data_IF_700825950284
#
_entry.id   IF_700825950284
#
_cell.length_a   1.000
_cell.length_b   1.000
_cell.length_c   1.000
_cell.angle_alpha   90.00
_cell.angle_beta   90.00
_cell.angle_gamma   90.00
#
_symmetry.space_group_name_H-M   'P 1'
#
loop_
_entity.id
_entity.type
_entity.pdbx_description
1 polymer ?
#
# COMPACT_ATOMS: atom_id res chain seq x y z
N UNK A 1 -21.41 0.69 -4.51
CA UNK A 1 -21.56 -0.77 -3.03
C UNK A 1 -19.75 -1.15 -3.21
N UNK A 2 -18.90 -1.07 -2.41
CA UNK A 2 -17.82 -1.65 -2.09
C UNK A 2 -18.00 -2.50 -0.95
N UNK A 3 -17.86 -3.72 -1.87
CA UNK A 3 -17.93 -5.17 -0.55
C UNK A 3 -16.67 -5.10 0.03
N UNK A 4 -16.97 -4.06 1.15
CA UNK A 4 -15.09 -4.64 2.07
C UNK A 4 -16.13 -5.65 3.13
N UNK A 5 -15.95 -6.65 2.64
CA UNK A 5 -15.96 -8.05 4.05
C UNK A 5 -15.19 -8.06 5.20
N UNK A 6 -15.59 -6.58 5.91
CA UNK A 6 -14.83 -6.97 7.29
C UNK A 6 -15.82 -8.11 8.06
N UNK A 7 -14.66 -8.83 8.71
CA UNK A 7 -15.60 -10.48 9.28
C UNK A 7 -15.90 -9.05 10.77
N UNK A 8 -17.43 -8.89 10.84
CA UNK A 8 -17.58 -8.07 12.12
C UNK A 8 -17.24 -9.64 12.90
N UNK A 9 -16.54 -9.40 14.25
CA UNK A 9 -16.65 -10.52 15.46
C UNK A 9 -17.03 -9.60 16.41
N UNK A 10 -18.24 -10.12 17.24
CA UNK A 10 -18.18 -9.61 18.67
C UNK A 10 -16.81 -10.66 19.37
N UNK A 11 -16.48 -9.95 20.41
CA UNK A 11 -15.51 -10.66 21.30
C UNK A 11 -14.36 -11.33 21.21
N UNK A 12 -13.30 -10.15 21.28
CA UNK A 12 -11.97 -10.14 21.59
C UNK A 12 -11.47 -8.87 22.41
N UNK A 13 -11.60 -8.53 23.51
CA UNK A 13 -11.09 -7.06 24.41
C UNK A 13 -10.02 -7.97 24.43
N UNK A 14 -9.01 -7.61 23.14
CA UNK A 14 -7.85 -6.44 23.68
C UNK A 14 -6.86 -6.07 22.54
N UNK A 15 -7.08 -6.06 21.61
CA UNK A 15 -6.28 -5.52 20.14
C UNK A 15 -7.65 -5.41 19.14
N UNK A 16 -8.61 -4.05 19.07
CA UNK A 16 -9.68 -4.06 18.52
C UNK A 16 -9.38 -4.23 16.86
N UNK A 17 -8.49 -3.90 16.14
CA UNK A 17 -8.28 -4.42 14.74
C UNK A 17 -7.15 -5.16 14.32
N UNK A 18 -7.22 -6.42 13.78
CA UNK A 18 -6.23 -6.90 13.61
C UNK A 18 -5.72 -6.64 11.93
N UNK A 19 -4.20 -7.13 11.40
CA UNK A 19 -4.22 -6.55 10.18
C UNK A 19 -4.06 -7.46 9.49
N UNK A 20 -4.79 -7.05 8.49
CA UNK A 20 -4.86 -7.14 6.65
C UNK A 20 -4.19 -7.30 6.11
N UNK A 21 -4.08 -8.45 5.16
CA UNK A 21 -2.92 -8.23 4.47
C UNK A 21 -3.54 -8.57 2.90
N UNK A 22 -2.79 -8.19 2.32
CA UNK A 22 -3.12 -8.36 0.53
C UNK A 22 -4.76 -8.19 0.43
N UNK A 23 -5.47 -7.01 0.97
CA UNK A 23 -6.86 -6.54 0.70
C UNK A 23 -7.01 -5.88 -0.63
N UNK A 24 -7.73 -6.92 -1.35
CA UNK A 24 -8.26 -6.54 -2.52
C UNK A 24 -9.30 -5.45 -2.39
N UNK A 25 -8.62 -4.17 -3.02
CA UNK A 25 -9.47 -2.55 -3.06
C UNK A 25 -9.79 -2.11 -4.45
N UNK A 26 -10.86 -1.74 -4.69
CA UNK A 26 -11.53 -1.12 -6.03
C UNK A 26 -12.30 -0.60 -5.34
N UNK A 27 -12.08 0.85 -6.29
CA UNK A 27 -12.72 1.33 -6.15
C UNK A 27 -13.04 2.17 -8.08
N UNK A 28 -14.25 2.61 -8.71
CA UNK A 28 -14.49 2.65 -9.63
C UNK A 28 -13.94 1.99 -10.92
N UNK A 29 -12.51 2.27 -11.51
CA UNK A 29 -12.40 1.58 -12.31
C UNK A 29 -10.64 1.28 -12.28
N UNK A 30 -10.39 1.42 -10.97
CA UNK A 30 -8.93 1.42 -10.30
C UNK A 30 -9.26 0.03 -9.50
N UNK A 31 -8.22 -0.79 -9.27
CA UNK A 31 -7.69 -2.02 -8.42
C UNK A 31 -6.47 -1.71 -7.89
N UNK A 32 -6.33 -1.97 -6.39
CA UNK A 32 -4.76 -2.19 -5.74
C UNK A 32 -5.24 -3.40 -4.73
N UNK A 33 -3.99 -3.53 -4.28
CA UNK A 33 -3.73 -4.92 -3.35
C UNK A 33 -2.67 -4.35 -2.56
N UNK A 34 -2.62 -3.87 -1.45
CA UNK A 34 -1.93 -3.26 -0.20
C UNK A 34 -1.31 -4.80 0.25
N UNK A 35 -0.65 -4.56 0.38
CA UNK A 35 0.51 -5.82 1.30
C UNK A 35 0.29 -6.28 2.75
N UNK A 36 -0.05 -5.13 3.53
CA UNK A 36 -0.70 -4.69 4.79
C UNK A 36 -1.52 -3.64 5.05
N UNK A 37 -2.50 -3.60 5.27
CA UNK A 37 -3.27 -2.88 5.83
C UNK A 37 -3.24 -3.07 7.72
N UNK A 38 -2.47 -2.16 8.33
CA UNK A 38 -2.26 -1.68 9.77
C UNK A 38 -2.91 -0.92 9.94
N UNK A 39 -4.21 -1.76 11.40
CA UNK A 39 -5.12 -0.22 11.78
C UNK A 39 -4.68 0.31 12.72
N UNK A 40 -5.52 1.51 13.00
CA UNK A 40 -5.00 2.54 13.89
C UNK A 40 -6.05 2.21 14.57
N UNK A 41 -7.30 2.42 14.39
CA UNK A 41 -8.77 2.86 15.11
C UNK A 41 -9.63 2.29 14.47
N UNK A 42 -10.67 2.36 14.49
CA UNK A 42 -12.25 1.86 13.41
C UNK A 42 -11.80 2.53 12.27
N UNK A 43 -11.96 2.32 10.92
CA UNK A 43 -11.93 3.24 9.85
C UNK A 43 -10.79 3.69 9.48
N UNK A 44 -9.85 3.39 10.16
CA UNK A 44 -8.40 4.15 9.98
C UNK A 44 -7.28 2.84 10.15
N UNK A 45 -6.05 3.09 8.57
CA UNK A 45 -5.34 2.09 8.78
C UNK A 45 -4.27 3.17 8.29
N UNK A 46 -3.07 2.44 8.32
CA UNK A 46 -1.98 2.69 7.74
C UNK A 46 -1.48 1.39 6.69
N UNK A 47 -0.92 1.67 5.24
CA UNK A 47 0.05 0.73 4.70
C UNK A 47 0.97 0.38 4.83
N UNK A 48 1.40 -0.62 4.81
CA UNK A 48 3.00 -1.04 4.58
C UNK A 48 3.13 -2.06 3.61
N UNK A 49 4.15 -1.55 2.61
CA UNK A 49 4.33 -2.29 1.47
C UNK A 49 5.36 -2.99 1.84
N UNK A 50 5.76 -4.19 1.61
CA UNK A 50 6.82 -4.80 2.28
C UNK A 50 7.66 -5.23 0.47
N UNK A 51 8.94 -4.97 0.40
CA UNK A 51 10.11 -5.12 -0.33
C UNK A 51 10.90 -6.13 -0.15
N UNK A 52 11.77 -7.29 -0.60
CA UNK A 52 12.90 -7.59 -1.05
C UNK A 52 14.27 -7.40 -1.23
N UNK A 53 13.93 -5.85 -1.68
CA UNK A 53 15.02 -4.61 -1.50
C UNK A 53 15.64 -4.32 -0.28
N UNK A 54 16.81 -3.47 -0.25
CA UNK A 54 17.42 -2.86 0.86
C UNK A 54 17.05 -1.75 1.26
N UNK A 55 16.78 -1.00 0.08
CA UNK A 55 16.42 0.59 0.61
C UNK A 55 14.91 0.43 -0.27
N UNK A 56 14.65 1.94 0.34
CA UNK A 56 13.42 2.61 -0.67
C UNK A 56 13.82 3.02 -2.15
N UNK A 57 12.88 2.70 -3.04
CA UNK A 57 12.83 3.55 -4.37
C UNK A 57 11.84 4.21 -4.92
N UNK A 58 12.22 5.23 -5.96
CA UNK A 58 11.13 5.64 -6.29
C UNK A 58 9.40 5.36 -7.05
N UNK A 59 9.80 3.93 -7.68
CA UNK A 59 9.14 3.53 -7.94
C UNK A 59 7.56 3.08 -6.58
N UNK A 60 8.46 2.57 -5.82
CA UNK A 60 7.85 1.88 -4.48
C UNK A 60 7.09 3.25 -3.99
N UNK A 61 7.70 4.57 -3.90
CA UNK A 61 6.87 5.68 -3.23
C UNK A 61 5.72 5.81 -4.53
N UNK A 62 5.58 5.49 -5.55
CA UNK A 62 4.72 5.47 -7.01
C UNK A 62 3.94 4.10 -7.01
N UNK A 63 4.00 3.01 -6.08
CA UNK A 63 3.12 2.15 -6.16
C UNK A 63 2.61 2.32 -4.27
N UNK A 64 3.17 3.11 -3.49
CA UNK A 64 2.65 3.35 -2.44
C UNK A 64 0.92 4.48 -2.39
N UNK A 65 1.99 5.46 -3.50
CA UNK A 65 0.90 6.44 -3.49
C UNK A 65 -0.88 6.03 -4.21
N UNK A 66 -0.58 4.85 -5.35
CA UNK A 66 -1.75 4.62 -5.99
C UNK A 66 -2.05 3.88 -4.97
N UNK A 67 -2.06 3.25 -4.22
CA UNK A 67 -2.36 2.37 -3.48
C UNK A 67 -3.45 3.07 -2.93
N UNK A 68 -2.21 4.64 -1.76
CA UNK A 68 -3.08 5.26 -0.97
C UNK A 68 -4.57 5.64 -2.10
N UNK A 69 -3.92 6.19 -2.72
CA UNK A 69 -5.16 6.72 -3.74
C UNK A 69 -6.53 6.10 -3.81
N UNK A 70 -6.18 5.04 -4.35
CA UNK A 70 -7.32 3.30 -4.16
C UNK A 70 -8.30 3.45 -3.24
N UNK A 71 -7.36 2.96 -1.86
CA UNK A 71 -7.72 3.16 -0.99
C UNK A 71 -8.84 4.51 -0.30
N UNK A 72 -8.23 5.35 -0.74
CA UNK A 72 -8.83 7.00 -0.28
C UNK A 72 -10.22 6.86 -1.14
N UNK A 73 -10.01 6.75 -2.47
CA UNK A 73 -11.51 6.43 -3.27
C UNK A 73 -12.35 5.48 -2.56
N UNK A 74 -12.21 4.45 -2.25
CA UNK A 74 -12.81 3.22 -2.10
C UNK A 74 -13.49 3.62 -0.71
N UNK A 75 -13.13 4.91 0.01
CA UNK A 75 -13.52 5.20 1.33
C UNK A 75 -12.80 5.28 2.78
N UNK A 76 -11.60 4.46 2.42
CA UNK A 76 -10.92 4.35 3.83
C UNK A 76 -10.36 5.79 3.83
N UNK A 77 -9.89 5.13 5.56
CA UNK A 77 -8.99 6.59 6.29
C UNK A 77 -7.72 6.23 5.89
N UNK A 78 -6.47 6.45 5.48
CA UNK A 78 -5.63 6.25 5.69
C UNK A 78 -4.57 7.02 5.80
N UNK A 79 -3.60 6.86 7.40
CA UNK A 79 -2.60 7.55 7.96
C UNK A 79 -1.89 7.39 7.59
N UNK A 80 -0.49 6.34 8.10
CA UNK A 80 0.99 6.93 7.35
C UNK A 80 0.64 5.74 6.81
N UNK A 81 2.12 6.09 5.33
CA UNK A 81 2.48 4.31 4.54
C UNK A 81 4.02 4.76 4.94
N UNK A 82 4.32 3.31 4.89
CA UNK A 82 5.50 2.54 5.64
C UNK A 82 6.23 1.84 4.52
N UNK A 83 7.45 1.84 3.79
CA UNK A 83 7.72 0.55 3.32
C UNK A 83 8.76 -0.49 4.12
N UNK A 84 8.69 -1.54 4.19
CA UNK A 84 9.25 -2.68 4.95
C UNK A 84 10.24 -2.99 3.80
N UNK A 85 11.37 -3.20 4.32
CA UNK A 85 12.66 -3.52 3.05
C UNK A 85 13.57 -4.47 4.22
N UNK A 86 14.60 -5.02 3.75
CA UNK A 86 15.44 -6.24 4.38
C UNK A 86 16.88 -5.29 4.60
N UNK A 87 16.74 -5.52 6.19
CA UNK A 87 17.99 -4.77 6.62
C UNK A 87 19.40 -5.35 5.91
N UNK A 88 20.28 -5.12 5.24
CA UNK A 88 21.25 -5.84 4.46
C UNK A 88 22.62 -5.82 5.69
N UNK A 89 22.44 -5.06 6.47
CA UNK A 89 23.36 -5.28 8.24
C UNK A 89 23.26 -6.98 8.59
N UNK A 90 21.77 -7.18 8.72
CA UNK A 90 21.53 -8.15 9.50
C UNK A 90 22.47 -9.79 8.99
N UNK A 91 22.93 -10.15 10.09
CA UNK A 91 23.87 -11.58 9.92
C UNK A 91 23.53 -12.60 10.95
N UNK A 92 22.58 -13.53 10.17
CA UNK A 92 22.04 -14.19 11.03
C UNK A 92 22.71 -15.34 11.77
N UNK A 93 22.68 -15.11 13.03
CA UNK A 93 23.44 -15.94 14.41
C UNK A 93 22.01 -17.15 15.17
N UNK A 94 21.69 -18.23 14.92
CA UNK A 94 21.05 -19.07 15.01
C UNK A 94 19.33 -18.73 14.96
N UNK A 95 18.42 -18.45 15.38
CA UNK A 95 17.10 -18.21 14.64
C UNK A 95 16.98 -16.90 13.86
N UNK A 96 15.70 -16.85 12.93
CA UNK A 96 16.22 -15.53 12.72
C UNK A 96 14.94 -14.56 13.67
N UNK A 97 15.65 -13.26 13.83
CA UNK A 97 15.21 -12.10 14.40
C UNK A 97 14.34 -11.40 13.51
N UNK A 98 13.28 -11.21 13.35
CA UNK A 98 12.32 -10.08 12.45
C UNK A 98 12.19 -9.00 12.90
N UNK A 99 12.76 -8.34 13.71
CA UNK A 99 12.85 -6.86 14.31
C UNK A 99 13.84 -6.80 14.07
N UNK A 100 14.96 -7.61 13.75
CA UNK A 100 16.24 -7.42 13.12
C UNK A 100 16.75 -7.17 11.88
N UNK A 101 16.24 -8.41 10.43
CA UNK A 101 15.58 -8.78 9.71
C UNK A 101 15.25 -7.19 9.02
N UNK A 102 14.01 -7.00 9.22
CA UNK A 102 13.39 -5.86 8.63
C UNK A 102 14.32 -4.33 8.89
N UNK A 103 14.20 -3.58 7.86
CA UNK A 103 14.05 -1.72 7.97
C UNK A 103 12.62 -1.29 7.93
N UNK A 104 11.65 -0.98 8.66
CA UNK A 104 10.62 -0.37 8.83
C UNK A 104 10.16 1.27 8.30
N UNK A 105 10.45 2.24 7.22
CA UNK A 105 10.97 3.15 6.92
C UNK A 105 9.22 4.02 6.64
N UNK A 106 9.36 5.32 7.25
CA UNK A 106 7.64 6.17 7.31
C UNK A 106 8.63 6.56 5.88
N UNK A 107 7.38 6.20 4.78
CA UNK A 107 7.50 7.25 3.65
C UNK A 107 6.68 8.36 3.36
N UNK A 108 5.32 8.38 4.66
CA UNK A 108 4.30 9.44 4.25
C UNK A 108 4.52 10.81 3.63
N UNK A 109 5.50 11.05 3.90
CA UNK A 109 5.74 12.24 3.59
C UNK A 109 6.33 13.03 1.78
N UNK A 110 7.14 11.66 1.20
CA UNK A 110 7.31 11.22 0.09
C UNK A 110 5.92 11.13 -0.70
N UNK A 111 5.37 10.26 -0.09
CA UNK A 111 3.85 9.47 -0.84
C UNK A 111 3.25 10.88 -1.02
N UNK A 112 2.73 11.43 -0.06
CA UNK A 112 1.99 13.03 -0.25
C UNK A 112 3.03 13.66 -1.11
N UNK A 113 3.90 13.96 -1.48
CA UNK A 113 4.46 14.15 -2.57
C UNK A 113 4.15 14.34 -3.84
N UNK A 114 4.67 12.68 -3.85
CA UNK A 114 3.47 11.75 -4.97
C UNK A 114 2.56 11.60 -5.34
N UNK A 115 1.65 11.75 -4.36
CA UNK A 115 0.15 11.95 -4.45
C UNK A 115 -0.41 12.83 -5.35
N UNK A 116 0.27 14.06 -5.68
CA UNK A 116 0.25 15.10 -6.23
C UNK A 116 0.08 14.32 -7.64
N UNK A 117 -1.07 14.83 -8.91
CA UNK A 117 -1.09 14.37 -9.97
C UNK A 117 -1.13 12.86 -10.28
N UNK A 118 -1.27 11.72 -9.04
CA UNK A 118 -1.85 10.33 -8.95
C UNK A 118 -2.90 10.36 -9.74
N UNK A 119 -4.26 11.19 -9.42
CA UNK A 119 -5.78 11.57 -10.29
C UNK A 119 -5.44 11.85 -11.53
N UNK A 120 -4.09 12.01 -12.21
CA UNK A 120 -3.84 12.78 -13.50
C UNK A 120 -3.68 11.13 -14.44
N UNK A 121 -2.55 10.96 -13.43
CA UNK A 121 -1.50 9.61 -14.29
C UNK A 121 -2.63 8.31 -14.63
N UNK A 122 -3.21 8.37 -13.31
CA UNK A 122 -4.47 7.37 -13.26
C UNK A 122 -5.33 7.65 -14.31
N UNK A 123 -5.68 8.52 -15.14
CA UNK A 123 -6.85 9.18 -15.76
C UNK A 123 -5.91 8.22 -17.17
N UNK A 124 -4.76 8.84 -16.99
CA UNK A 124 -3.61 8.84 -18.43
C UNK A 124 -3.63 7.53 -18.41
N UNK A 125 -3.71 6.22 -17.73
CA UNK A 125 -3.28 5.49 -17.83
C UNK A 125 -4.54 4.56 -18.54
N UNK A 126 -5.64 4.94 -17.67
CA UNK A 126 -6.65 4.83 -18.17
C UNK A 126 -7.62 4.90 -19.52
N UNK A 127 -6.87 6.28 -20.37
CA UNK A 127 -7.42 6.34 -21.17
C UNK A 127 -6.56 5.55 -22.08
N UNK A 128 -5.16 5.16 -21.82
CA UNK A 128 -3.93 4.41 -22.89
C UNK A 128 -4.95 2.88 -22.92
N UNK A 129 -5.40 2.16 -21.82
CA UNK A 129 -5.30 1.07 -21.74
C UNK A 129 -7.00 0.33 -22.34
N UNK A 130 -8.10 1.51 -22.68
CA UNK A 130 -9.22 1.85 -23.57
C UNK A 130 -8.99 1.61 -24.54
N UNK A 131 -7.67 2.38 -25.20
CA UNK A 131 -7.64 2.17 -26.90
C UNK A 131 -7.43 0.64 -27.42
N UNK A 132 -7.71 0.62 -28.43
CA UNK A 132 -7.99 -0.47 -29.09
C UNK A 132 -6.35 -0.75 -30.03
N UNK A 133 -5.85 0.58 -30.16
CA UNK A 133 -4.61 0.12 -30.80
C UNK A 133 -3.14 0.86 -29.73
N UNK A 134 -2.30 -0.27 -29.40
CA UNK A 134 -1.05 -0.18 -28.51
C UNK A 134 -0.81 1.51 -28.62
N UNK A 135 -0.39 2.26 -27.44
CA UNK A 135 0.50 3.14 -27.80
C UNK A 135 1.98 3.54 -28.52
N UNK A 136 2.43 4.10 -29.52
CA UNK A 136 3.41 4.22 -30.11
C UNK A 136 4.60 4.43 -28.49
N UNK A 137 5.40 4.14 -28.46
CA UNK A 137 6.55 4.39 -27.95
C UNK A 137 8.17 4.52 -27.80
N UNK A 138 8.69 5.72 -28.69
CA UNK A 138 9.84 5.37 -28.45
C UNK A 138 10.90 5.44 -27.12
N UNK A 139 11.20 4.55 -27.79
CA UNK A 139 12.79 3.33 -26.34
C UNK A 139 13.60 4.46 -26.54
#
# INVERSE_FOLDING_TARGET
MVAMEIAKREEQINYPYENTFEAGIMAENIYCRPDILNPICEDKWNIIEVKSSTSVKDVNIDDVSFQRFCCKKAGLKIGKCFLMYINNQYTKDGDIDPEQLFIIEDISDAVEERSAGVEERVLNLLEVISNKAYPEVTI
#
